data_IF_079096910290
#
_entry.id   IF_079096910290
#
_cell.length_a   1.000
_cell.length_b   1.000
_cell.length_c   1.000
_cell.angle_alpha   90.00
_cell.angle_beta   90.00
_cell.angle_gamma   90.00
#
_symmetry.space_group_name_H-M   'P 1'
#
loop_
_entity.id
_entity.type
_entity.pdbx_description
1 polymer ?
#
# COMPACT_ATOMS: atom_id res chain seq x y z
N UNK A 1 -4.27 10.43 -2.12
CA UNK A 1 -4.26 9.70 -2.75
C UNK A 1 -4.69 9.81 -4.79
N UNK A 2 -3.90 9.55 -5.28
CA UNK A 2 -3.74 9.44 -6.49
C UNK A 2 -3.43 8.46 -7.31
N UNK A 3 -4.57 7.60 -8.18
CA UNK A 3 -4.37 6.39 -8.57
C UNK A 3 -4.16 6.54 -10.43
N UNK A 4 -3.42 6.40 -11.18
CA UNK A 4 -3.21 6.01 -12.51
C UNK A 4 -3.64 4.33 -13.12
N UNK A 5 -4.38 4.53 -13.92
CA UNK A 5 -4.16 2.51 -14.23
C UNK A 5 -4.26 2.78 -16.07
N UNK A 6 -3.11 1.89 -16.43
CA UNK A 6 -2.74 1.59 -17.17
C UNK A 6 -3.01 0.15 -17.96
N UNK A 7 -4.21 0.13 -18.57
CA UNK A 7 -4.46 -1.39 -18.97
C UNK A 7 -3.43 -1.92 -20.28
N UNK A 8 -3.22 -3.23 -19.93
CA UNK A 8 -2.49 -3.48 -20.95
C UNK A 8 -3.30 -5.26 -21.85
N UNK A 9 -2.89 -5.40 -22.79
CA UNK A 9 -3.66 -6.71 -23.40
C UNK A 9 -3.14 -7.57 -23.02
N UNK A 10 -3.86 -8.80 -23.03
CA UNK A 10 -4.14 -10.07 -21.82
C UNK A 10 -4.10 -9.94 -20.15
N UNK A 11 -5.04 -8.80 -19.89
CA UNK A 11 -6.05 -8.60 -18.43
C UNK A 11 -4.89 -8.08 -17.59
N UNK A 12 -3.81 -7.71 -18.08
CA UNK A 12 -2.43 -6.94 -16.79
C UNK A 12 -2.92 -5.37 -17.30
N UNK A 13 -2.99 -5.01 -16.18
CA UNK A 13 -2.97 -2.99 -15.55
C UNK A 13 -2.38 -2.99 -15.00
N UNK A 14 -1.84 -2.22 -14.50
CA UNK A 14 -0.55 -1.29 -14.38
C UNK A 14 -1.11 -0.25 -13.52
N UNK A 15 -1.28 -0.26 -12.17
CA UNK A 15 -1.50 0.65 -11.03
C UNK A 15 -0.10 1.59 -10.77
N UNK A 16 -0.53 2.83 -10.67
CA UNK A 16 0.53 3.58 -10.02
C UNK A 16 -0.07 4.33 -9.55
N UNK A 17 0.36 4.45 -7.94
CA UNK A 17 -0.34 5.04 -6.52
C UNK A 17 0.71 5.56 -6.32
N UNK A 18 -0.12 6.45 -5.87
CA UNK A 18 0.81 8.20 -5.53
C UNK A 18 -0.23 8.40 -4.40
N UNK A 19 0.45 9.14 -3.33
CA UNK A 19 0.17 9.12 -1.57
C UNK A 19 0.77 10.36 -1.08
N UNK A 20 -0.13 11.40 -0.64
CA UNK A 20 0.25 12.54 -0.02
C UNK A 20 0.76 12.22 0.77
N UNK A 21 1.85 13.57 1.36
CA UNK A 21 2.58 13.01 2.74
C UNK A 21 2.46 13.58 3.94
N UNK A 22 0.99 13.65 3.83
CA UNK A 22 -0.21 13.71 4.79
C UNK A 22 -0.57 12.86 5.30
N UNK A 23 -0.90 11.42 4.35
CA UNK A 23 -1.36 10.46 4.59
C UNK A 23 -0.09 9.22 5.55
N UNK A 24 0.88 9.65 4.42
CA UNK A 24 2.29 9.14 4.96
C UNK A 24 2.36 9.44 6.58
N UNK A 25 2.38 10.74 6.90
CA UNK A 25 2.73 11.49 8.23
C UNK A 25 1.89 11.14 9.45
N UNK A 26 0.74 10.55 9.10
CA UNK A 26 -0.47 10.16 10.26
C UNK A 26 -0.24 8.65 10.39
N UNK A 27 0.37 7.96 9.56
CA UNK A 27 0.27 6.51 9.55
C UNK A 27 1.68 6.41 10.48
N UNK A 28 2.31 7.11 10.02
CA UNK A 28 3.85 7.51 10.73
C UNK A 28 3.80 7.82 12.38
N UNK A 29 3.32 8.89 12.48
CA UNK A 29 2.61 9.23 13.53
C UNK A 29 1.93 7.47 14.48
N UNK A 30 1.16 7.16 13.64
CA UNK A 30 0.46 5.68 14.47
C UNK A 30 1.39 4.48 14.83
N UNK A 31 2.25 4.03 13.92
CA UNK A 31 3.52 3.38 13.70
C UNK A 31 4.16 3.42 15.10
N UNK A 32 4.79 4.75 14.58
CA UNK A 32 5.85 5.57 16.10
C UNK A 32 4.76 5.31 17.11
N UNK A 33 3.70 5.72 17.75
CA UNK A 33 3.10 5.66 18.94
C UNK A 33 2.71 4.17 19.51
N UNK A 34 2.61 3.26 18.00
CA UNK A 34 2.58 1.73 18.90
C UNK A 34 3.96 1.27 18.97
N UNK A 35 5.11 1.18 18.11
CA UNK A 35 6.24 1.77 18.97
C UNK A 35 7.12 2.02 20.37
N UNK A 36 6.64 3.17 20.70
CA UNK A 36 6.37 3.88 22.08
C UNK A 36 5.82 3.54 22.65
N UNK A 37 4.43 2.17 22.41
CA UNK A 37 4.04 1.59 23.68
C UNK A 37 4.51 0.28 23.98
N UNK A 38 5.25 -0.52 22.74
CA UNK A 38 5.70 -1.79 22.59
C UNK A 38 6.98 -2.12 23.06
N UNK A 39 8.17 -0.70 22.55
CA UNK A 39 9.54 -0.77 22.67
C UNK A 39 9.60 -0.66 24.26
N UNK A 40 10.89 -1.48 24.84
CA UNK A 40 11.32 -1.52 26.02
C UNK A 40 12.66 -0.68 25.93
N UNK A 41 12.66 0.16 26.25
CA UNK A 41 14.29 1.65 25.82
C UNK A 41 14.78 1.46 27.38
N UNK A 42 15.78 1.19 27.57
CA UNK A 42 16.35 1.20 28.82
C UNK A 42 16.81 2.52 29.15
N UNK A 43 16.25 3.14 30.49
CA UNK A 43 16.26 4.00 31.12
C UNK A 43 14.54 4.67 30.91
N UNK A 44 13.78 4.72 30.47
CA UNK A 44 12.12 4.64 30.40
C UNK A 44 11.38 3.12 30.55
N UNK A 45 10.53 3.99 31.32
CA UNK A 45 8.89 3.00 31.46
C UNK A 45 8.46 2.37 30.19
N UNK A 46 8.44 1.65 29.92
CA UNK A 46 7.25 1.11 29.10
C UNK A 46 6.12 1.79 28.88
N UNK A 47 6.62 2.71 27.51
CA UNK A 47 5.18 3.64 27.07
C UNK A 47 5.49 4.79 27.54
N UNK A 48 6.19 5.17 27.93
CA UNK A 48 6.84 6.64 28.72
C UNK A 48 7.99 7.48 27.96
N UNK A 49 9.08 6.48 26.86
CA UNK A 49 9.74 7.04 26.18
C UNK A 49 9.61 8.18 25.20
N UNK A 50 10.02 9.70 25.26
CA UNK A 50 10.04 10.32 24.64
C UNK A 50 9.96 10.00 22.65
N UNK A 51 9.27 10.56 22.16
CA UNK A 51 9.73 10.85 20.54
C UNK A 51 10.87 11.01 20.06
N UNK A 52 11.47 11.67 20.44
CA UNK A 52 12.78 12.13 19.54
C UNK A 52 13.77 10.46 19.63
N UNK A 53 13.26 10.06 21.19
CA UNK A 53 14.31 8.87 21.43
C UNK A 53 13.81 7.77 20.24
N UNK A 54 12.51 7.36 20.69
CA UNK A 54 11.62 6.26 19.89
C UNK A 54 12.39 5.93 18.30
N UNK A 55 12.31 7.33 17.51
CA UNK A 55 12.11 7.71 16.29
C UNK A 55 13.70 7.83 15.82
N UNK A 56 14.89 8.19 16.77
CA UNK A 56 16.40 7.98 16.65
C UNK A 56 16.74 6.06 16.74
N UNK A 57 16.06 5.66 17.72
CA UNK A 57 16.56 4.59 17.79
C UNK A 57 15.87 3.31 16.71
N UNK A 58 14.07 3.23 16.46
CA UNK A 58 13.55 2.62 15.73
C UNK A 58 13.32 2.92 14.06
N UNK A 59 14.38 4.44 14.09
CA UNK A 59 13.95 5.04 12.55
C UNK A 59 13.59 3.97 11.27
N UNK A 60 14.37 2.93 11.39
CA UNK A 60 14.64 2.00 10.13
C UNK A 60 13.15 1.57 10.18
N UNK A 61 12.97 0.91 11.38
CA UNK A 61 12.19 -0.13 11.39
C UNK A 61 10.86 0.37 11.34
N UNK A 62 10.39 1.67 11.48
CA UNK A 62 9.36 2.23 11.56
C UNK A 62 9.39 2.79 10.11
N UNK A 63 10.51 3.09 9.38
CA UNK A 63 10.29 3.18 7.87
C UNK A 63 9.99 1.65 7.19
N UNK A 64 10.91 0.53 7.65
CA UNK A 64 10.31 -0.59 7.10
C UNK A 64 8.85 -0.92 7.14
N UNK A 65 8.50 -0.62 8.49
CA UNK A 65 6.90 -1.01 8.98
C UNK A 65 5.81 0.10 7.92
N UNK A 66 6.65 1.11 8.00
CA UNK A 66 5.59 2.06 7.04
C UNK A 66 5.74 2.13 5.53
N UNK A 67 6.11 1.58 5.20
CA UNK A 67 6.46 1.31 3.61
C UNK A 67 5.51 -0.05 3.21
N UNK A 68 5.77 -1.26 3.98
CA UNK A 68 4.95 -2.25 4.17
C UNK A 68 3.70 -2.05 4.17
N UNK A 69 2.82 -1.39 5.22
CA UNK A 69 1.48 -0.96 5.90
C UNK A 69 1.37 0.04 4.52
N UNK A 70 1.54 0.98 4.20
CA UNK A 70 1.06 1.66 3.11
C UNK A 70 1.25 1.21 1.59
N UNK A 71 1.98 0.44 1.51
CA UNK A 71 2.00 -0.45 0.32
C UNK A 71 0.42 -1.21 0.38
N UNK A 72 0.33 -2.07 1.22
CA UNK A 72 -0.77 -3.06 1.87
C UNK A 72 -2.06 -2.09 1.51
N UNK A 73 -2.30 -0.94 2.03
CA UNK A 73 -3.26 -0.17 2.52
C UNK A 73 -3.59 0.55 0.88
N UNK A 74 -2.60 0.49 0.38
CA UNK A 74 -3.05 1.97 -0.98
C UNK A 74 -3.52 0.72 -1.97
N UNK A 75 -2.89 -0.56 -2.09
CA UNK A 75 -3.38 -1.63 -2.35
C UNK A 75 -4.40 -1.64 -2.73
N UNK A 76 -5.30 -1.88 -1.29
CA UNK A 76 -6.19 -2.45 -1.26
C UNK A 76 -7.28 -1.07 -1.26
N UNK A 77 -6.87 0.06 -1.49
CA UNK A 77 -8.06 1.54 -1.88
C UNK A 77 -7.77 1.33 -2.98
N UNK A 78 -6.74 1.00 -3.75
CA UNK A 78 -6.87 1.53 -5.62
C UNK A 78 -7.79 0.28 -5.93
N UNK A 79 -7.76 -1.04 -5.65
CA UNK A 79 -8.85 -2.16 -5.93
C UNK A 79 -10.05 -1.40 -5.88
N UNK A 80 -10.35 -1.01 -4.61
CA UNK A 80 -11.58 -0.80 -3.97
C UNK A 80 -11.97 0.40 -5.08
N UNK A 81 -11.30 1.34 -5.31
CA UNK A 81 -11.89 2.74 -5.80
C UNK A 81 -12.08 2.27 -7.75
N UNK A 82 -11.34 1.83 -7.92
CA UNK A 82 -11.80 1.42 -8.86
C UNK A 82 -12.23 0.33 -9.13
N UNK A 83 -12.98 -0.61 -8.36
CA UNK A 83 -13.68 -2.00 -8.29
C UNK A 83 -12.91 -2.64 -9.65
N UNK A 84 -12.07 -2.54 -9.58
CA UNK A 84 -10.77 -3.69 -10.83
C UNK A 84 -11.13 -5.33 -9.98
N UNK A 85 -11.54 -6.12 -10.77
CA UNK A 85 -11.83 -7.58 -10.26
C UNK A 85 -10.48 -8.33 -10.74
N UNK A 86 -9.59 -8.01 -9.32
CA UNK A 86 -8.25 -7.83 -9.56
C UNK A 86 -7.77 -9.88 -9.15
N UNK A 87 -7.61 -10.42 -10.50
CA UNK A 87 -7.51 -12.06 -10.11
C UNK A 87 -6.21 -12.18 -9.00
N UNK A 88 -4.99 -11.39 -9.30
CA UNK A 88 -3.76 -11.91 -8.90
C UNK A 88 -3.07 -10.48 -8.77
N UNK A 89 -2.26 -10.12 -7.96
CA UNK A 89 -1.08 -9.53 -7.81
C UNK A 89 0.13 -10.05 -7.91
N UNK A 90 0.65 -9.12 -9.12
CA UNK A 90 1.40 -9.92 -9.83
C UNK A 90 3.15 -9.62 -9.47
N UNK A 91 3.28 -7.95 -9.92
CA UNK A 91 4.41 -7.61 -8.42
C UNK A 91 4.01 -5.59 -8.38
N UNK A 92 4.79 -5.54 -7.46
CA UNK A 92 4.82 -4.36 -6.77
C UNK A 92 6.75 -3.81 -7.87
N UNK A 93 6.40 -2.72 -8.11
CA UNK A 93 7.94 -2.13 -8.66
C UNK A 93 8.04 -0.70 -7.79
N UNK A 94 9.55 -0.20 -8.40
CA UNK A 94 9.13 1.33 -8.08
C UNK A 94 8.42 1.81 -6.73
N UNK A 95 9.11 1.04 -5.59
CA UNK A 95 8.88 1.98 -4.29
C UNK A 95 9.81 2.83 -4.32
N UNK A 96 9.14 4.71 -4.04
CA UNK A 96 10.16 5.35 -3.57
C UNK A 96 9.25 6.04 -2.65
N UNK A 97 10.12 6.66 -1.66
CA UNK A 97 9.74 6.97 -0.44
C UNK A 97 10.32 8.18 -0.73
N UNK A 98 9.79 9.37 -0.96
CA UNK A 98 10.57 10.71 -0.94
C UNK A 98 10.74 11.39 0.82
N UNK A 99 11.48 12.43 0.80
CA UNK A 99 12.05 12.84 2.09
C UNK A 99 11.16 13.79 2.50
N UNK A 100 10.11 14.32 1.08
CA UNK A 100 9.38 14.95 1.69
C UNK A 100 8.04 14.18 2.59
N UNK A 101 8.03 13.31 2.44
CA UNK A 101 7.14 12.22 3.05
C UNK A 101 6.06 12.36 2.14
N UNK A 102 6.14 11.68 0.64
CA UNK A 102 5.55 11.19 -0.18
C UNK A 102 5.61 9.73 -0.37
N UNK A 103 5.07 9.34 -1.13
CA UNK A 103 5.23 7.57 -1.28
C UNK A 103 4.46 7.35 -2.70
N UNK A 104 5.49 6.87 -3.51
CA UNK A 104 5.18 6.32 -5.29
C UNK A 104 5.45 5.12 -5.19
N UNK A 105 4.43 4.30 -5.63
CA UNK A 105 4.74 2.63 -5.82
C UNK A 105 3.83 2.45 -7.74
N UNK A 106 4.44 1.62 -8.10
CA UNK A 106 4.12 1.01 -8.96
C UNK A 106 3.63 -0.61 -8.79
N UNK A 107 2.00 -1.38 -9.25
CA UNK A 107 1.40 -1.91 -8.63
C UNK A 107 1.06 -2.95 -10.28
N UNK A 108 1.44 -4.00 -10.69
CA UNK A 108 1.00 -4.82 -11.79
C UNK A 108 0.42 -5.66 -11.46
N UNK A 109 -1.20 -5.60 -11.92
CA UNK A 109 -2.04 -6.60 -11.30
C UNK A 109 -2.54 -7.28 -12.64
N UNK A 110 -3.10 -8.66 -12.56
CA UNK A 110 -3.86 -9.17 -13.32
C UNK A 110 -5.58 -9.18 -13.40
N UNK A 111 -6.28 -8.60 -13.74
CA UNK A 111 -7.40 -8.54 -14.25
C UNK A 111 -8.36 -9.74 -14.51
N UNK A 112 -9.01 -9.42 -13.96
CA UNK A 112 -10.60 -11.04 -14.46
C UNK A 112 -10.89 -10.22 -16.10
N UNK A 113 -10.53 -11.35 -16.98
CA UNK A 113 -11.31 -10.55 -18.59
C UNK A 113 -12.96 -10.61 -18.12
N UNK A 114 -13.09 -9.04 -18.63
CA UNK A 114 -14.71 -9.40 -19.10
C UNK A 114 -14.99 -10.20 -20.40
N UNK A 115 -15.45 -10.97 -20.65
CA UNK A 115 -16.35 -11.95 -21.17
C UNK A 115 -18.16 -11.52 -21.62
N UNK A 116 -18.55 -11.50 -22.28
CA UNK A 116 -19.92 -11.15 -22.56
C UNK A 116 -20.35 -12.85 -23.02
N UNK A 117 -21.05 -13.25 -22.39
CA UNK A 117 -22.13 -14.83 -23.05
C UNK A 117 -22.79 -14.77 -24.12
N UNK A 118 -22.38 -15.45 -24.89
CA UNK A 118 -22.90 -15.83 -26.68
C UNK A 118 -24.34 -16.35 -25.93
N UNK A 119 -25.15 -16.02 -26.69
CA UNK A 119 -26.66 -16.37 -26.42
C UNK A 119 -26.83 -18.05 -26.62
N UNK A 120 -26.76 -18.65 -25.24
CA UNK A 120 -26.60 -20.26 -25.31
C UNK A 120 -27.68 -20.88 -25.93
N UNK A 121 -28.99 -20.37 -26.36
CA UNK A 121 -29.99 -20.57 -26.74
C UNK A 121 -30.12 -21.81 -28.15
N UNK A 122 -28.88 -21.95 -29.08
CA UNK A 122 -28.91 -22.70 -30.14
C UNK A 122 -28.06 -23.89 -29.57
N UNK A 123 -27.48 -24.27 -28.70
CA UNK A 123 -26.67 -25.56 -28.69
C UNK A 123 -27.61 -27.15 -28.39
N UNK A 124 -27.79 -28.28 -29.16
CA UNK A 124 -28.21 -29.01 -28.96
C UNK A 124 -27.08 -30.04 -28.26
N UNK A 125 -27.82 -30.69 -27.79
CA UNK A 125 -27.88 -31.46 -26.08
C UNK A 125 -27.68 -32.87 -27.07
#
# INVERSE_FOLDING_TARGET
>A
MKVEVEKQPGSVSTLQIELPPEEVSKEWDTIANSFARFAKIPGYRPGKAPRAVIERRFRKEIQDELTKKLVSKSYHEAIEQEQLRVASLANIEDVQLGEDKSMRFRATVITAPEFELPEYKNIPV
#
